data_IF_460740658405
#
_entry.id   IF_460740658405
#
_cell.length_a   1.000
_cell.length_b   1.000
_cell.length_c   1.000
_cell.angle_alpha   90.00
_cell.angle_beta   90.00
_cell.angle_gamma   90.00
#
_symmetry.space_group_name_H-M   'P 1'
#
loop_
_entity.id
_entity.type
_entity.pdbx_description
1 polymer ?
#
# COMPACT_ATOMS: atom_id res chain seq x y z
N UNK A 1 31.73 -7.05 16.43
CA UNK A 1 30.54 -7.77 16.54
C UNK A 1 29.89 -7.64 15.10
N UNK A 2 29.22 -8.62 14.52
CA UNK A 2 28.94 -8.20 13.44
C UNK A 2 27.51 -7.50 12.87
N UNK A 3 27.47 -6.50 12.07
CA UNK A 3 27.17 -5.57 11.97
C UNK A 3 25.22 -6.50 11.41
N UNK A 4 24.66 -5.50 11.80
CA UNK A 4 22.94 -6.43 11.93
C UNK A 4 22.65 -6.18 10.27
N UNK A 5 21.53 -7.24 10.00
CA UNK A 5 21.43 -7.14 8.55
C UNK A 5 20.40 -5.65 8.38
N UNK A 6 20.55 -5.08 7.05
CA UNK A 6 20.25 -3.95 6.44
C UNK A 6 18.78 -4.26 5.58
N UNK A 7 18.92 -5.61 5.10
CA UNK A 7 17.87 -6.13 4.02
C UNK A 7 17.27 -7.45 4.42
N UNK A 8 15.95 -7.61 4.46
CA UNK A 8 15.07 -8.18 5.39
C UNK A 8 16.06 -9.50 4.43
N UNK A 9 16.14 -9.86 3.49
CA UNK A 9 16.51 -11.25 3.11
C UNK A 9 17.81 -10.85 2.04
N UNK A 10 18.87 -12.04 1.96
CA UNK A 10 20.25 -11.84 1.45
C UNK A 10 19.64 -13.08 0.29
N UNK A 11 19.82 -12.95 -0.96
CA UNK A 11 19.79 -14.16 -2.07
C UNK A 11 21.23 -14.58 -2.00
N UNK A 12 21.31 -15.29 -2.09
CA UNK A 12 23.01 -15.99 -2.89
C UNK A 12 23.13 -15.85 -4.16
N UNK A 13 24.42 -15.20 -4.61
CA UNK A 13 24.45 -14.78 -6.09
C UNK A 13 24.30 -15.88 -7.27
N UNK A 14 24.23 -17.22 -7.08
CA UNK A 14 23.99 -18.38 -8.00
C UNK A 14 22.53 -18.88 -7.39
N UNK A 15 21.64 -18.41 -7.00
CA UNK A 15 20.00 -18.58 -6.23
C UNK A 15 19.34 -17.52 -7.25
N UNK A 16 18.30 -18.51 -7.90
CA UNK A 16 16.93 -17.70 -8.62
C UNK A 16 16.09 -17.60 -7.46
N UNK A 17 15.93 -16.15 -6.91
CA UNK A 17 14.63 -16.31 -6.27
C UNK A 17 13.57 -16.09 -6.35
N UNK A 18 12.53 -16.82 -6.63
CA UNK A 18 10.98 -16.50 -7.43
C UNK A 18 9.99 -16.50 -6.11
N UNK A 19 10.67 -16.38 -4.76
CA UNK A 19 9.70 -16.30 -3.63
C UNK A 19 9.49 -15.05 -3.17
N UNK A 20 10.04 -14.20 -3.40
CA UNK A 20 10.10 -13.10 -2.95
C UNK A 20 9.83 -11.76 -4.08
N UNK A 21 9.00 -10.82 -3.52
CA UNK A 21 8.47 -9.83 -4.58
C UNK A 21 9.22 -8.18 -4.64
N UNK A 22 10.84 -8.61 -4.26
CA UNK A 22 11.38 -7.48 -3.91
C UNK A 22 12.57 -7.02 -5.59
N UNK A 23 11.80 -5.54 -6.11
CA UNK A 23 12.34 -4.98 -7.35
C UNK A 23 13.92 -5.32 -7.12
N UNK A 24 14.40 -5.69 -8.26
CA UNK A 24 15.84 -5.48 -8.07
C UNK A 24 16.59 -4.11 -7.64
N UNK A 25 17.58 -4.26 -6.91
CA UNK A 25 18.69 -2.99 -6.72
C UNK A 25 18.78 -2.42 -8.42
N UNK A 26 19.00 -3.00 -8.96
CA UNK A 26 18.95 -2.02 -10.03
C UNK A 26 17.95 -0.93 -11.00
N UNK A 27 16.47 -1.21 -10.47
CA UNK A 27 15.78 -0.42 -10.52
C UNK A 27 15.19 0.58 -9.63
N UNK A 28 16.04 0.81 -8.10
CA UNK A 28 15.87 1.85 -7.28
C UNK A 28 16.59 2.59 -7.77
N UNK A 29 15.64 3.73 -7.48
CA UNK A 29 15.86 5.37 -7.82
C UNK A 29 16.65 5.63 -6.70
N UNK A 30 18.04 5.53 -6.84
CA UNK A 30 18.85 6.03 -5.40
C UNK A 30 19.30 7.36 -6.23
N UNK A 31 19.36 7.67 -6.83
CA UNK A 31 20.31 8.78 -7.47
C UNK A 31 18.93 10.26 -7.82
N UNK A 32 17.76 10.13 -8.10
CA UNK A 32 16.49 10.64 -8.31
C UNK A 32 15.80 11.08 -6.58
N UNK A 33 16.37 9.99 -5.31
CA UNK A 33 15.94 10.40 -4.32
C UNK A 33 16.58 10.92 -3.95
N UNK A 34 18.35 10.90 -3.68
CA UNK A 34 19.14 11.57 -3.21
C UNK A 34 18.95 13.50 -3.93
N UNK A 35 18.49 13.90 -5.08
CA UNK A 35 18.34 14.84 -5.76
C UNK A 35 17.38 15.65 -5.04
N UNK A 36 15.91 14.75 -5.13
CA UNK A 36 14.84 14.88 -4.66
C UNK A 36 15.15 15.87 -2.77
N UNK A 37 16.06 15.30 -2.64
CA UNK A 37 16.82 15.20 -1.03
C UNK A 37 17.53 16.48 -0.74
N UNK A 38 17.82 16.38 -1.63
CA UNK A 38 19.12 17.88 -2.02
C UNK A 38 18.04 19.13 -2.34
N UNK A 39 17.37 18.82 -3.47
CA UNK A 39 16.45 20.31 -3.33
C UNK A 39 15.91 20.72 -2.38
N UNK A 40 14.84 19.87 -1.88
CA UNK A 40 13.85 19.86 -0.70
C UNK A 40 14.80 20.45 0.41
N UNK A 41 15.80 19.88 0.67
CA UNK A 41 16.83 20.83 2.00
C UNK A 41 17.16 22.16 1.84
N UNK A 42 17.66 22.36 0.42
CA UNK A 42 18.56 23.24 -0.23
C UNK A 42 17.03 24.64 0.32
N UNK A 43 15.94 24.59 0.53
CA UNK A 43 14.76 25.84 0.27
C UNK A 43 15.21 26.37 1.82
N UNK A 44 16.18 26.02 2.60
CA UNK A 44 16.31 26.46 3.99
C UNK A 44 14.91 26.79 4.85
N UNK A 45 14.11 26.49 4.26
CA UNK A 45 12.52 25.85 5.15
C UNK A 45 12.53 24.62 6.33
N UNK A 46 12.60 25.35 7.86
CA UNK A 46 12.90 24.46 8.81
C UNK A 46 11.41 23.83 8.91
N UNK A 47 10.22 24.48 8.11
CA UNK A 47 9.03 23.85 8.57
C UNK A 47 8.45 22.35 8.12
N UNK A 48 9.61 21.87 7.21
CA UNK A 48 9.61 20.57 6.69
C UNK A 48 10.40 19.91 7.86
N UNK A 49 10.64 20.05 8.95
CA UNK A 49 11.05 19.68 10.50
C UNK A 49 10.00 19.46 11.13
N UNK A 50 9.25 19.94 10.92
CA UNK A 50 7.64 20.17 12.24
C UNK A 50 6.69 18.97 12.49
N UNK A 51 5.79 18.90 12.81
CA UNK A 51 4.96 18.31 12.77
C UNK A 51 4.21 18.46 12.12
N UNK A 52 3.73 17.12 11.24
CA UNK A 52 2.69 17.63 9.89
C UNK A 52 1.60 17.28 10.22
N UNK A 53 0.49 17.53 8.80
CA UNK A 53 -1.04 17.00 9.23
C UNK A 53 -0.66 15.51 9.56
N UNK A 54 -2.20 14.97 9.64
CA UNK A 54 -2.47 13.84 10.18
C UNK A 54 -2.58 13.20 8.75
N UNK A 55 -3.56 13.88 7.91
CA UNK A 55 -3.54 13.38 6.02
C UNK A 55 -2.34 13.15 5.64
N UNK A 56 -1.47 13.61 6.10
CA UNK A 56 0.28 13.73 5.33
C UNK A 56 0.19 14.36 5.03
N UNK A 57 1.96 15.32 4.21
CA UNK A 57 2.09 16.65 3.91
C UNK A 57 1.29 17.06 2.71
N UNK A 58 1.06 18.47 2.85
CA UNK A 58 0.12 19.06 1.74
C UNK A 58 0.99 19.38 0.25
N UNK A 59 1.96 19.29 -0.04
CA UNK A 59 3.21 19.46 -1.16
C UNK A 59 3.04 18.31 -1.72
N UNK A 60 3.21 17.22 -0.68
CA UNK A 60 3.02 15.73 -1.30
C UNK A 60 1.93 15.35 -2.14
N UNK A 61 0.31 15.76 -0.86
CA UNK A 61 -1.02 14.94 -1.30
C UNK A 61 -1.39 15.82 -2.73
N UNK A 62 -0.31 17.44 -3.05
CA UNK A 62 -0.63 18.05 -4.26
C UNK A 62 -0.08 17.53 -5.25
N UNK A 63 0.79 17.06 -5.34
CA UNK A 63 1.67 16.69 -6.34
C UNK A 63 1.19 14.81 -6.85
N UNK A 64 1.22 14.21 -5.71
CA UNK A 64 0.13 12.71 -5.83
C UNK A 64 -1.62 13.14 -6.29
N UNK A 65 -2.17 13.69 -6.36
CA UNK A 65 -2.93 14.24 -7.03
C UNK A 65 -3.46 14.97 -8.24
N UNK A 66 -2.30 15.89 -8.61
CA UNK A 66 -1.72 15.56 -9.85
C UNK A 66 -1.13 14.55 -10.76
N UNK A 67 -0.60 14.16 -10.39
CA UNK A 67 -0.11 12.33 -10.75
C UNK A 67 -1.46 11.24 -11.58
N UNK A 68 -2.20 11.32 -9.87
CA UNK A 68 -3.31 10.29 -10.14
C UNK A 68 -4.16 10.90 -10.83
N UNK A 69 -4.68 11.98 -11.35
CA UNK A 69 -5.42 13.06 -12.17
C UNK A 69 -5.00 12.50 -13.84
N UNK A 70 -3.97 12.72 -13.69
CA UNK A 70 -3.31 12.14 -15.40
C UNK A 70 -3.20 10.98 -15.50
N UNK A 71 -3.14 9.99 -14.56
CA UNK A 71 -2.92 8.51 -15.12
C UNK A 71 -4.48 8.01 -14.80
N UNK A 72 -5.75 8.64 -14.00
CA UNK A 72 -7.05 8.21 -14.57
C UNK A 72 -8.13 8.82 -15.28
N UNK A 73 -7.58 10.27 -15.88
CA UNK A 73 -8.19 11.02 -16.79
C UNK A 73 -9.34 11.39 -15.91
N UNK A 74 -9.76 11.48 -14.33
CA UNK A 74 -10.41 12.32 -14.14
C UNK A 74 -9.92 13.19 -12.90
N UNK A 75 -10.01 14.27 -12.30
CA UNK A 75 -9.84 15.36 -11.28
C UNK A 75 -9.62 14.64 -9.85
N UNK A 76 -8.26 14.15 -9.05
CA UNK A 76 -8.30 14.44 -8.04
C UNK A 76 -8.09 15.02 -6.82
N UNK A 77 -9.34 15.41 -5.72
CA UNK A 77 -8.79 16.61 -5.12
C UNK A 77 -7.61 15.94 -3.67
N UNK A 78 -6.92 16.55 -3.66
CA UNK A 78 -5.70 16.26 -2.61
C UNK A 78 -6.08 16.11 -1.19
N UNK A 79 -7.28 17.10 -0.90
CA UNK A 79 -7.74 16.83 0.34
C UNK A 79 -8.63 15.29 0.43
N UNK A 80 -8.74 14.65 -0.55
CA UNK A 80 -9.18 12.98 -0.52
C UNK A 80 -8.12 11.91 -0.49
N UNK A 81 -7.19 12.80 -0.11
CA UNK A 81 -5.97 11.76 0.08
C UNK A 81 -5.38 11.66 1.55
N UNK A 82 -4.72 10.47 1.67
CA UNK A 82 -4.77 10.37 3.11
C UNK A 82 -3.48 9.44 3.14
N UNK A 83 -2.30 9.94 3.45
CA UNK A 83 -0.88 9.51 3.31
C UNK A 83 -0.82 8.42 4.06
N UNK A 84 -0.26 7.07 3.68
CA UNK A 84 0.40 5.85 4.61
C UNK A 84 1.57 5.23 5.01
N UNK A 85 2.13 5.08 5.64
CA UNK A 85 3.54 3.52 5.50
C UNK A 85 3.10 2.52 4.92
N UNK A 86 2.64 2.97 3.60
CA UNK A 86 2.33 1.16 2.78
C UNK A 86 1.52 1.15 2.83
N UNK A 87 0.60 0.00 2.10
CA UNK A 87 -0.44 -0.38 1.83
C UNK A 87 -0.47 -1.73 2.84
N UNK A 88 0.27 -1.76 3.88
CA UNK A 88 0.06 -2.71 4.61
C UNK A 88 -0.81 -1.78 5.92
N UNK A 89 0.01 -0.52 6.33
CA UNK A 89 -0.75 0.35 7.16
C UNK A 89 -2.00 0.72 6.62
N UNK A 90 -1.96 1.13 5.52
CA UNK A 90 -3.71 1.76 4.95
C UNK A 90 -4.58 0.34 5.15
N UNK A 91 -4.11 -0.64 5.40
CA UNK A 91 -5.37 -1.68 5.08
C UNK A 91 -5.65 -2.18 6.92
N UNK A 92 -4.90 -1.93 7.51
CA UNK A 92 -4.74 -1.96 9.12
C UNK A 92 -5.51 -0.56 9.87
N UNK A 93 -5.24 0.49 8.78
CA UNK A 93 -6.38 1.76 9.65
C UNK A 93 -7.23 1.57 8.91
N UNK A 94 -8.10 1.11 7.24
CA UNK A 94 -9.30 0.95 6.91
C UNK A 94 -10.24 -0.45 8.18
N UNK A 95 -9.27 -1.29 8.48
CA UNK A 95 -9.70 -2.56 8.97
C UNK A 95 -10.34 -1.71 10.98
N UNK A 96 -9.30 -1.05 11.04
CA UNK A 96 -9.44 -0.60 12.55
C UNK A 96 -10.60 0.24 12.57
N UNK A 97 -11.04 1.23 11.84
CA UNK A 97 -11.53 2.68 11.43
C UNK A 97 -13.15 2.00 11.20
N UNK A 98 -13.05 0.76 10.10
CA UNK A 98 -14.60 0.25 9.39
C UNK A 98 -15.08 -1.17 9.84
N UNK A 99 -13.93 -1.91 10.69
CA UNK A 99 -14.59 -2.94 10.90
C UNK A 99 -14.40 -3.11 12.19
N UNK A 100 -15.20 -4.48 12.87
CA UNK A 100 -15.29 -4.83 14.06
C UNK A 100 -14.99 -6.64 13.88
N UNK A 101 -14.13 -7.37 15.03
CA UNK A 101 -14.34 -8.80 14.65
C UNK A 101 -15.51 -9.11 14.62
N UNK A 102 -15.43 -10.26 13.49
CA UNK A 102 -16.49 -10.90 13.24
C UNK A 102 -17.23 -10.64 12.33
N UNK A 103 -16.99 -9.46 11.75
CA UNK A 103 -17.70 -8.66 10.45
C UNK A 103 -16.85 -9.73 8.55
N UNK A 104 -17.22 -10.06 8.06
CA UNK A 104 -17.23 -10.11 7.20
C UNK A 104 -16.68 -9.45 5.93
N UNK A 105 -15.02 -9.66 5.36
CA UNK A 105 -14.25 -8.87 3.93
C UNK A 105 -14.32 -9.95 3.19
N UNK A 106 -14.98 -9.29 2.04
CA UNK A 106 -14.59 -10.07 0.05
C UNK A 106 -13.74 -9.72 -0.33
N UNK A 107 -12.70 -10.94 -0.70
CA UNK A 107 -11.58 -10.47 -1.30
C UNK A 107 -11.33 -11.83 -2.48
N UNK A 108 -10.57 -10.59 -3.45
CA UNK A 108 -10.57 -11.93 -4.52
C UNK A 108 -9.58 -13.09 -4.40
N UNK A 109 -9.64 -14.34 -4.99
CA UNK A 109 -8.81 -15.92 -4.85
C UNK A 109 -8.17 -15.76 -6.41
N UNK A 110 -6.87 -15.69 -6.22
CA UNK A 110 -6.29 -15.90 -5.60
C UNK A 110 -5.99 -14.04 -4.58
N UNK A 111 -5.68 -14.07 -3.62
CA UNK A 111 -5.48 -12.72 -2.70
C UNK A 111 -3.73 -12.83 -2.39
N UNK A 112 -3.77 -11.86 -1.91
CA UNK A 112 -2.24 -10.94 -1.20
C UNK A 112 -2.34 -11.87 0.27
N UNK A 113 -1.44 -12.85 0.34
CA UNK A 113 -1.65 -13.19 1.58
C UNK A 113 -1.05 -12.66 2.92
N UNK A 114 -0.13 -11.45 2.79
CA UNK A 114 -0.01 -10.64 4.02
C UNK A 114 -1.24 -9.82 4.38
N UNK A 115 -2.28 -9.43 3.21
CA UNK A 115 -3.42 -9.19 3.39
C UNK A 115 -4.22 -10.04 4.61
N UNK A 116 -4.40 -10.84 4.06
CA UNK A 116 -5.43 -11.91 4.26
C UNK A 116 -4.69 -12.13 6.45
N UNK A 117 -3.48 -12.06 6.64
CA UNK A 117 -3.25 -12.04 7.78
C UNK A 117 -3.09 -10.54 8.56
N UNK A 118 -3.62 -10.10 8.12
CA UNK A 118 -3.92 -8.28 8.73
C UNK A 118 -5.52 -8.63 9.02
N UNK A 119 -6.34 -8.98 7.99
CA UNK A 119 -7.78 -9.11 8.14
C UNK A 119 -8.04 -10.20 9.42
N UNK A 120 -6.78 -11.37 9.50
CA UNK A 120 -7.03 -12.13 10.54
C UNK A 120 -7.03 -11.56 12.15
N UNK A 121 -5.58 -11.07 12.22
CA UNK A 121 -5.23 -10.16 12.93
C UNK A 121 -6.45 -9.35 13.45
N UNK A 122 -7.37 -8.53 12.93
CA UNK A 122 -8.47 -7.71 12.97
C UNK A 122 -10.02 -8.99 13.63
N UNK A 123 -9.96 -10.05 13.67
CA UNK A 123 -11.10 -10.93 13.87
C UNK A 123 -11.58 -11.05 12.69
N UNK A 124 -11.88 -10.52 11.44
CA UNK A 124 -12.65 -10.69 10.09
C UNK A 124 -12.56 -12.24 9.54
N UNK A 125 -13.82 -12.55 9.12
CA UNK A 125 -14.09 -13.42 8.27
C UNK A 125 -14.15 -13.42 7.01
N UNK A 126 -12.75 -14.10 6.70
CA UNK A 126 -12.72 -13.52 4.91
C UNK A 126 -13.28 -14.79 4.12
N UNK A 127 -14.05 -14.44 3.03
CA UNK A 127 -14.55 -14.96 1.99
C UNK A 127 -14.30 -14.60 0.14
N UNK A 128 -13.91 -15.78 0.16
CA UNK A 128 -13.60 -15.64 -1.11
C UNK A 128 -14.36 -15.24 -2.43
N UNK A 129 -14.20 -14.46 -3.54
CA UNK A 129 -14.80 -14.24 -4.71
C UNK A 129 -13.96 -14.72 -5.70
N UNK A 130 -14.33 -15.03 -6.47
CA UNK A 130 -14.15 -16.09 -7.57
C UNK A 130 -13.83 -14.49 -9.23
N UNK A 131 -11.89 -15.15 -9.76
CA UNK A 131 -11.51 -14.30 -10.40
C UNK A 131 -11.21 -15.28 -11.85
N UNK A 132 -11.86 -14.06 -12.89
CA UNK A 132 -11.02 -14.60 -14.10
C UNK A 132 -10.09 -13.82 -15.05
N UNK A 133 -9.81 -13.94 -16.21
CA UNK A 133 -8.87 -13.07 -16.55
C UNK A 133 -9.40 -11.40 -16.60
N UNK A 134 -9.98 -10.96 -16.51
CA UNK A 134 -10.42 -9.85 -16.25
C UNK A 134 -10.91 -9.25 -15.06
N UNK A 135 -10.41 -9.87 -14.06
CA UNK A 135 -10.36 -9.37 -12.10
C UNK A 135 -11.60 -10.51 -12.04
N UNK A 136 -12.63 -9.80 -10.87
CA UNK A 136 -13.20 -10.29 -10.06
C UNK A 136 -14.34 -10.50 -10.70
N UNK A 137 -14.73 -11.34 -10.82
CA UNK A 137 -16.01 -12.47 -10.95
C UNK A 137 -17.70 -11.25 -10.75
N UNK A 138 -18.50 -10.72 -10.77
CA UNK A 138 -19.79 -9.89 -10.45
C UNK A 138 -20.35 -10.67 -10.35
N UNK A 139 -21.11 -11.80 -10.61
CA UNK A 139 -21.91 -12.51 -10.45
C UNK A 139 -21.65 -13.73 -9.21
N UNK A 140 -19.93 -13.74 -9.09
CA UNK A 140 -19.53 -14.64 -7.60
C UNK A 140 -19.66 -13.32 -6.37
N UNK A 141 -19.40 -12.38 -6.56
CA UNK A 141 -20.04 -10.79 -5.96
C UNK A 141 -21.12 -11.37 -5.21
N UNK A 142 -21.99 -10.62 -6.51
CA UNK A 142 -23.41 -11.08 -6.32
C UNK A 142 -23.79 -11.98 -5.38
N UNK A 143 -23.45 -13.69 -5.61
CA UNK A 143 -23.92 -14.80 -4.96
C UNK A 143 -23.33 -14.82 -3.23
N UNK A 144 -21.97 -13.86 -3.27
CA UNK A 144 -21.37 -13.90 -1.83
C UNK A 144 -21.96 -13.20 -0.73
N UNK A 145 -22.96 -11.87 -1.66
CA UNK A 145 -23.10 -10.68 -0.99
C UNK A 145 -24.51 -11.11 -0.27
N UNK A 146 -25.47 -11.96 -1.47
CA UNK A 146 -27.05 -11.82 -1.32
C UNK A 146 -27.07 -13.58 0.37
N UNK A 147 -25.68 -14.42 0.38
CA UNK A 147 -25.29 -15.24 1.31
C UNK A 147 -24.48 -14.95 2.71
N UNK A 148 -24.51 -13.23 2.69
CA UNK A 148 -23.99 -13.03 4.07
C UNK A 148 -24.83 -12.03 4.60
N UNK A 149 -25.20 -12.55 6.03
CA UNK A 149 -26.03 -12.19 6.76
C UNK A 149 -26.02 -10.93 7.09
#
# INVERSE_FOLDING_TARGET
MNPLPIVQTQIPPDVIDLGLGNPPLSLLPLDLIRDSAQQALSQNDNSILQYGVEQGNGYFRAALANFLSDGYGFSVNPENLFITTGISNGLDLICSFFTKAGDTILVEEPSYFLALRIFADHGLNVVSVATDENGLVPASLEEKLAGSP
#
